data_IF_245024893960
#
_entry.id   IF_245024893960
#
_cell.length_a   1.000
_cell.length_b   1.000
_cell.length_c   1.000
_cell.angle_alpha   90.00
_cell.angle_beta   90.00
_cell.angle_gamma   90.00
#
_symmetry.space_group_name_H-M   'P 1'
#
loop_
_entity.id
_entity.type
_entity.pdbx_description
1 polymer ?
#
# COMPACT_ATOMS: atom_id res chain seq x y z
N UNK A 1 -44.91 -20.05 37.42
CA UNK A 1 -44.96 -18.85 35.89
C UNK A 1 -43.68 -19.07 35.35
N UNK A 2 -42.75 -18.92 36.00
CA UNK A 2 -41.62 -18.85 35.05
C UNK A 2 -40.91 -20.05 34.23
N UNK A 3 -41.45 -21.54 35.06
CA UNK A 3 -40.95 -22.53 34.21
C UNK A 3 -41.73 -22.60 33.45
N UNK A 4 -42.73 -22.50 33.27
CA UNK A 4 -44.05 -22.47 31.89
C UNK A 4 -43.74 -21.49 30.83
N UNK A 5 -42.79 -20.13 30.61
CA UNK A 5 -42.37 -19.42 30.04
C UNK A 5 -41.47 -19.99 28.97
N UNK A 6 -40.55 -20.28 29.66
CA UNK A 6 -39.01 -21.34 29.21
C UNK A 6 -38.96 -22.08 28.49
N UNK A 7 -40.04 -22.99 28.63
CA UNK A 7 -40.53 -24.57 27.82
C UNK A 7 -41.38 -24.06 26.95
N UNK A 8 -42.12 -22.94 26.42
CA UNK A 8 -42.80 -22.22 25.02
C UNK A 8 -41.68 -21.72 24.17
N UNK A 9 -40.79 -21.06 24.75
CA UNK A 9 -39.53 -20.48 24.12
C UNK A 9 -38.40 -21.56 23.50
N UNK A 10 -38.20 -22.82 24.59
CA UNK A 10 -37.41 -23.93 23.48
C UNK A 10 -38.13 -24.76 22.45
N UNK A 11 -39.50 -24.77 22.71
CA UNK A 11 -40.42 -25.24 21.78
C UNK A 11 -40.98 -24.54 20.21
N UNK A 12 -40.48 -22.92 20.33
CA UNK A 12 -40.65 -22.19 19.49
C UNK A 12 -39.59 -22.05 18.38
N UNK A 13 -37.90 -22.32 19.23
CA UNK A 13 -36.89 -22.64 18.51
C UNK A 13 -36.82 -24.12 17.63
N UNK A 14 -36.79 -25.27 18.31
CA UNK A 14 -37.54 -26.49 17.62
C UNK A 14 -37.82 -26.09 16.61
N UNK A 15 -39.39 -25.71 16.79
CA UNK A 15 -40.16 -25.85 15.38
C UNK A 15 -39.41 -24.84 14.28
N UNK A 16 -38.84 -24.06 14.44
CA UNK A 16 -38.45 -23.00 13.58
C UNK A 16 -37.05 -23.40 12.76
N UNK A 17 -36.67 -24.38 13.52
CA UNK A 17 -34.83 -25.46 13.17
C UNK A 17 -36.12 -25.99 12.01
N UNK A 18 -36.84 -26.93 12.61
CA UNK A 18 -36.96 -27.76 11.90
C UNK A 18 -38.31 -27.26 10.22
N UNK A 19 -38.41 -26.31 10.43
CA UNK A 19 -38.92 -25.72 9.39
C UNK A 19 -37.81 -25.16 8.46
N UNK A 20 -37.07 -24.70 9.04
CA UNK A 20 -35.57 -24.41 7.92
C UNK A 20 -35.20 -25.76 7.33
N UNK A 21 -34.82 -26.60 8.54
CA UNK A 21 -34.37 -27.40 7.54
C UNK A 21 -35.52 -28.89 6.79
N UNK A 22 -36.44 -28.45 6.50
CA UNK A 22 -37.93 -29.01 5.68
C UNK A 22 -37.60 -28.29 4.62
N UNK A 23 -37.83 -26.39 4.65
CA UNK A 23 -37.49 -25.67 3.24
C UNK A 23 -36.04 -25.66 2.85
N UNK A 24 -35.21 -26.00 3.55
CA UNK A 24 -33.30 -26.52 2.36
C UNK A 24 -33.38 -27.77 2.21
N UNK A 25 -34.39 -28.88 2.59
CA UNK A 25 -34.84 -30.04 1.69
C UNK A 25 -35.40 -29.91 0.49
N UNK A 26 -36.47 -28.97 0.38
CA UNK A 26 -37.41 -28.51 -0.66
C UNK A 26 -36.88 -27.57 -2.05
N UNK A 27 -35.30 -27.20 -1.32
CA UNK A 27 -34.85 -26.44 -2.33
C UNK A 27 -33.57 -27.05 -3.22
N UNK A 28 -33.18 -28.54 -2.40
CA UNK A 28 -32.59 -29.15 -3.15
C UNK A 28 -33.24 -30.00 -3.78
N UNK A 29 -34.44 -30.00 -3.61
CA UNK A 29 -35.66 -31.28 -4.69
C UNK A 29 -35.54 -30.37 -6.48
N UNK A 30 -35.08 -29.44 -6.55
CA UNK A 30 -35.39 -28.79 -7.55
C UNK A 30 -34.22 -28.24 -9.04
N UNK A 31 -33.12 -28.76 -8.26
CA UNK A 31 -31.93 -29.13 -8.99
C UNK A 31 -31.23 -30.62 -10.08
N UNK A 32 -32.66 -30.67 -10.70
CA UNK A 32 -32.56 -32.05 -11.60
C UNK A 32 -31.91 -31.78 -12.83
N UNK A 33 -30.79 -32.77 -13.28
CA UNK A 33 -30.23 -32.47 -14.30
C UNK A 33 -30.81 -32.42 -15.62
N UNK A 34 -30.64 -31.66 -16.55
CA UNK A 34 -31.56 -31.45 -18.21
C UNK A 34 -31.33 -33.03 -18.61
N UNK A 35 -32.22 -33.73 -19.05
CA UNK A 35 -32.53 -34.69 -19.76
C UNK A 35 -31.95 -34.57 -21.33
N UNK A 36 -30.89 -35.89 -21.83
CA UNK A 36 -30.63 -35.55 -23.11
C UNK A 36 -31.16 -35.73 -24.18
N UNK A 37 -30.56 -35.63 -24.91
CA UNK A 37 -32.04 -35.69 -26.52
C UNK A 37 -30.28 -36.17 -27.60
N UNK A 38 -30.44 -37.61 -28.37
CA UNK A 38 -29.62 -38.19 -29.53
C UNK A 38 -29.66 -37.19 -30.39
N UNK A 39 -28.45 -37.55 -30.73
CA UNK A 39 -27.56 -37.63 -31.87
C UNK A 39 -28.58 -37.08 -33.42
N UNK A 40 -28.32 -36.33 -34.38
CA UNK A 40 -28.24 -36.29 -35.54
C UNK A 40 -27.18 -35.48 -36.12
N UNK A 41 -26.90 -36.19 -37.55
CA UNK A 41 -25.65 -35.59 -38.17
C UNK A 41 -25.46 -34.42 -39.21
N UNK A 42 -23.85 -34.47 -38.84
CA UNK A 42 -23.12 -33.14 -39.48
C UNK A 42 -24.25 -32.06 -40.19
N UNK A 43 -23.63 -30.89 -39.84
CA UNK A 43 -23.34 -29.90 -40.77
C UNK A 43 -22.35 -28.56 -40.13
N UNK A 44 -21.06 -28.82 -40.72
CA UNK A 44 -20.29 -27.61 -40.45
C UNK A 44 -20.98 -26.42 -40.25
N UNK A 45 -21.22 -25.29 -39.07
CA UNK A 45 -21.15 -23.95 -39.34
C UNK A 45 -20.41 -23.84 -38.20
N UNK A 46 -19.51 -23.05 -38.49
CA UNK A 46 -18.10 -22.27 -37.57
C UNK A 46 -19.31 -21.22 -36.63
N UNK A 47 -18.67 -21.65 -35.48
CA UNK A 47 -19.38 -20.83 -34.52
C UNK A 47 -18.74 -19.52 -33.82
N UNK A 48 -19.35 -18.27 -33.62
CA UNK A 48 -18.17 -17.23 -34.20
C UNK A 48 -17.84 -17.12 -32.56
N UNK A 49 -16.40 -17.12 -32.68
CA UNK A 49 -15.05 -16.84 -31.84
C UNK A 49 -15.95 -16.43 -30.81
N UNK A 50 -15.51 -17.11 -29.20
CA UNK A 50 -15.98 -16.58 -27.99
C UNK A 50 -15.44 -15.08 -27.77
N UNK A 51 -15.87 -14.44 -26.74
CA UNK A 51 -15.04 -12.85 -26.15
C UNK A 51 -13.40 -12.49 -26.44
N UNK A 52 -12.99 -12.25 -27.74
CA UNK A 52 -11.98 -12.23 -27.47
C UNK A 52 -11.28 -11.96 -26.09
N UNK A 53 -10.46 -12.61 -25.50
CA UNK A 53 -10.07 -11.76 -24.07
C UNK A 53 -9.36 -10.73 -24.21
N UNK A 54 -9.95 -9.10 -23.70
CA UNK A 54 -9.67 -7.91 -23.59
C UNK A 54 -8.28 -8.16 -23.89
N UNK A 55 -7.60 -7.45 -24.93
CA UNK A 55 -6.22 -7.30 -25.11
C UNK A 55 -5.63 -6.65 -23.95
N UNK A 56 -4.43 -6.91 -23.52
CA UNK A 56 -3.68 -6.47 -22.24
C UNK A 56 -3.36 -4.67 -22.18
N UNK A 57 -3.51 -3.93 -21.93
CA UNK A 57 -3.21 -2.42 -21.41
C UNK A 57 -2.69 -2.04 -20.57
N UNK A 58 -1.46 -1.17 -20.87
CA UNK A 58 -0.48 -0.97 -20.15
C UNK A 58 -1.15 0.80 -19.16
N UNK A 59 -0.32 0.76 -17.94
CA UNK A 59 -1.54 1.92 -17.08
C UNK A 59 -0.63 3.46 -17.80
N UNK A 60 0.42 3.11 -17.97
CA UNK A 60 1.28 4.22 -18.84
C UNK A 60 1.65 3.62 -20.18
N UNK A 61 1.26 4.07 -21.26
CA UNK A 61 1.50 4.16 -22.80
C UNK A 61 2.61 4.50 -23.00
N UNK A 62 3.07 5.72 -22.14
CA UNK A 62 4.35 6.22 -22.98
C UNK A 62 5.69 5.59 -22.28
N UNK A 63 5.81 5.30 -21.24
CA UNK A 63 6.46 4.31 -20.74
C UNK A 63 7.20 3.24 -21.30
N UNK A 64 8.46 2.78 -21.48
CA UNK A 64 8.90 1.46 -22.06
C UNK A 64 8.28 0.64 -21.03
N UNK A 65 8.83 0.55 -19.66
CA UNK A 65 8.50 0.09 -18.34
C UNK A 65 6.91 0.15 -17.78
N UNK A 66 6.23 -0.78 -17.79
CA UNK A 66 4.51 -0.21 -17.50
C UNK A 66 4.22 -1.38 -16.81
N UNK A 67 2.80 -1.81 -16.59
CA UNK A 67 1.97 -2.91 -16.01
C UNK A 67 0.17 -2.61 -16.30
N UNK A 68 -0.15 -3.92 -16.25
CA UNK A 68 -1.46 -3.91 -16.46
C UNK A 68 -2.22 -4.87 -15.01
N UNK A 69 -2.88 -4.45 -14.55
CA UNK A 69 -3.94 -5.04 -13.75
C UNK A 69 -5.09 -5.76 -14.19
N UNK A 70 -5.00 -6.63 -15.37
CA UNK A 70 -6.30 -6.71 -15.68
C UNK A 70 -6.66 -8.42 -15.34
N UNK A 71 -7.60 -8.68 -15.91
CA UNK A 71 -8.62 -10.46 -15.56
C UNK A 71 -8.01 -10.67 -14.09
N UNK A 72 -7.44 -9.62 -13.07
CA UNK A 72 -7.22 -10.29 -11.67
C UNK A 72 -5.92 -10.80 -12.09
N UNK A 73 -5.02 -10.40 -12.36
CA UNK A 73 -3.19 -10.82 -13.12
C UNK A 73 -2.74 -9.11 -12.95
N UNK A 74 -1.85 -9.29 -12.18
CA UNK A 74 -0.50 -8.59 -12.67
C UNK A 74 0.57 -8.77 -13.23
N UNK A 75 0.57 -7.86 -14.40
CA UNK A 75 1.96 -8.05 -15.57
C UNK A 75 2.15 -7.16 -16.07
N UNK A 76 3.54 -7.46 -16.31
CA UNK A 76 4.94 -5.98 -16.52
C UNK A 76 5.49 -6.35 -18.05
N UNK A 77 5.11 -5.08 -18.19
CA UNK A 77 5.56 -4.66 -20.42
C UNK A 77 7.04 -3.93 -19.78
N UNK A 78 8.18 -4.20 -20.65
CA UNK A 78 9.19 -3.38 -20.49
C UNK A 78 9.21 -2.83 -22.07
N UNK A 79 8.12 -3.25 -22.98
CA UNK A 79 8.38 -2.82 -24.37
C UNK A 79 7.25 -2.02 -24.83
N UNK A 80 6.52 -1.39 -23.93
CA UNK A 80 5.14 -0.29 -24.59
C UNK A 80 4.06 -1.13 -24.32
N UNK A 81 4.08 -2.55 -23.86
CA UNK A 81 2.93 -3.53 -23.91
C UNK A 81 3.06 -4.55 -24.75
N UNK A 82 4.11 -4.69 -25.95
CA UNK A 82 4.17 -5.46 -26.82
C UNK A 82 4.20 -6.57 -26.03
N UNK A 83 4.87 -7.10 -25.69
CA UNK A 83 4.96 -8.80 -24.59
C UNK A 83 4.57 -8.02 -22.96
N UNK A 84 4.49 -9.84 -22.64
CA UNK A 84 3.88 -9.34 -20.65
C UNK A 84 4.47 -10.63 -20.05
N UNK A 85 4.78 -10.10 -19.25
CA UNK A 85 5.42 -11.07 -18.13
C UNK A 85 4.50 -10.96 -16.73
N UNK A 86 4.05 -12.27 -16.50
CA UNK A 86 3.58 -12.24 -15.27
C UNK A 86 4.00 -12.17 -14.11
N UNK A 87 3.59 -11.63 -13.38
CA UNK A 87 4.21 -11.56 -11.73
C UNK A 87 3.09 -12.39 -10.80
N UNK A 88 4.38 -13.03 -10.25
CA UNK A 88 3.85 -14.44 -9.45
C UNK A 88 3.20 -13.98 -8.05
N UNK A 89 2.32 -12.83 -7.99
CA UNK A 89 1.56 -12.38 -6.83
C UNK A 89 -0.06 -12.08 -6.99
N UNK A 90 -0.66 -12.93 -6.27
CA UNK A 90 -2.13 -12.76 -6.35
C UNK A 90 -2.19 -11.45 -6.45
N UNK A 91 -3.97 -10.80 -6.30
CA UNK A 91 -4.09 -9.72 -6.76
C UNK A 91 -4.58 -8.88 -5.40
N UNK A 92 -5.44 -10.09 -4.72
CA UNK A 92 -6.01 -9.74 -3.60
C UNK A 92 -4.47 -9.37 -2.08
N UNK A 93 -3.59 -10.52 -2.58
CA UNK A 93 -2.53 -9.85 -1.70
C UNK A 93 -1.69 -8.59 -2.02
N UNK A 94 -1.62 -8.20 -2.72
CA UNK A 94 -1.21 -6.75 -3.21
C UNK A 94 -2.03 -5.99 -2.45
N UNK A 95 -3.42 -5.97 -2.02
CA UNK A 95 -4.49 -5.16 -1.62
C UNK A 95 -4.07 -5.09 -0.15
N UNK A 96 -4.15 -6.49 0.48
CA UNK A 96 -4.18 -6.65 1.67
C UNK A 96 -4.33 -5.94 2.85
N UNK A 97 -4.82 -5.59 4.06
CA UNK A 97 -5.48 -4.71 4.77
C UNK A 97 -5.91 -3.64 5.22
N UNK A 98 -6.52 -2.51 5.75
CA UNK A 98 -7.39 -1.38 5.35
C UNK A 98 -7.47 -0.84 4.46
N UNK A 99 -6.95 -1.13 3.03
CA UNK A 99 -6.88 -0.48 2.11
C UNK A 99 -8.37 -0.45 1.20
N UNK A 100 -8.79 0.48 1.20
CA UNK A 100 -10.53 0.89 0.90
C UNK A 100 -10.51 1.72 -0.70
N UNK A 101 -9.08 1.83 -1.63
CA UNK A 101 -9.22 2.27 -2.71
C UNK A 101 -9.46 1.83 -4.06
N UNK A 102 -9.27 2.25 -4.71
CA UNK A 102 -9.34 1.43 -6.02
C UNK A 102 -8.13 0.30 -6.47
N UNK A 103 -9.12 -1.20 -6.87
CA UNK A 103 -8.31 -2.11 -7.22
C UNK A 103 -8.03 -2.31 -8.29
N UNK A 104 -8.10 -1.36 -9.04
CA UNK A 104 -7.69 -1.69 -10.62
C UNK A 104 -6.41 -0.97 -11.25
N UNK A 105 -5.77 -0.09 -10.13
CA UNK A 105 -4.52 0.14 -9.85
C UNK A 105 -3.72 0.00 -9.05
N UNK A 106 -2.41 -0.58 -9.03
CA UNK A 106 -1.56 -0.48 -7.78
C UNK A 106 -0.98 0.85 -7.04
N UNK A 107 -1.23 -0.01 -5.69
CA UNK A 107 -1.34 1.31 -4.86
C UNK A 107 0.36 2.05 -4.76
N UNK A 108 -0.11 3.37 -4.74
CA UNK A 108 1.33 4.22 -4.55
C UNK A 108 2.20 3.76 -3.64
N UNK A 109 3.45 4.11 -4.12
CA UNK A 109 4.53 3.55 -3.20
C UNK A 109 4.68 2.25 -2.59
N UNK A 110 3.75 1.11 -3.23
CA UNK A 110 3.74 -0.51 -2.77
C UNK A 110 4.91 -0.88 -3.79
N UNK A 111 5.41 -0.49 -4.71
CA UNK A 111 5.96 -1.09 -5.51
C UNK A 111 7.04 -0.02 -6.18
N UNK A 112 8.12 -1.06 -6.89
CA UNK A 112 9.05 -0.21 -7.67
C UNK A 112 9.12 -1.03 -8.94
N UNK A 113 8.98 -0.35 -10.05
CA UNK A 113 9.15 -0.72 -11.53
C UNK A 113 10.37 0.19 -12.66
N UNK A 114 11.15 -0.24 -12.66
CA UNK A 114 12.16 0.04 -13.60
C UNK A 114 12.47 -0.94 -14.31
N UNK A 115 13.65 -0.49 -15.46
CA UNK A 115 14.51 -1.79 -16.14
C UNK A 115 14.92 -2.71 -15.69
N UNK A 116 15.66 -2.65 -14.47
CA UNK A 116 16.43 -3.18 -13.76
C UNK A 116 16.07 -3.67 -12.35
N UNK A 117 15.16 -3.45 -12.07
CA UNK A 117 14.39 -3.57 -11.02
C UNK A 117 12.66 -3.73 -11.01
N UNK A 118 12.12 -4.86 -10.72
CA UNK A 118 10.55 -4.53 -10.74
C UNK A 118 10.09 -5.14 -9.07
N UNK A 119 9.87 -5.10 -7.66
CA UNK A 119 9.61 -5.02 -6.87
C UNK A 119 8.02 -4.79 -6.16
N UNK A 120 7.46 -5.63 -5.15
CA UNK A 120 6.01 -5.80 -4.96
C UNK A 120 5.89 -6.10 -3.62
N UNK A 121 5.42 -4.95 -2.55
CA UNK A 121 5.27 -5.03 -1.48
C UNK A 121 3.84 -5.70 -1.35
N UNK A 122 3.40 -7.04 -0.89
CA UNK A 122 2.53 -7.48 -0.24
C UNK A 122 2.30 -8.46 0.46
N UNK A 123 1.09 -8.79 1.27
CA UNK A 123 0.47 -9.44 2.28
C UNK A 123 0.17 -10.58 2.44
N UNK A 124 0.60 -11.40 2.42
CA UNK A 124 -0.18 -12.84 2.36
C UNK A 124 -0.82 -13.46 4.33
N UNK A 125 -1.99 -14.08 4.56
CA UNK A 125 -2.20 -14.15 5.56
C UNK A 125 -1.49 -15.61 6.59
N UNK A 126 -1.53 -15.08 7.48
CA UNK A 126 -0.54 -16.17 8.02
C UNK A 126 -1.69 -17.03 8.87
N UNK A 127 -2.70 -16.31 9.64
CA UNK A 127 -3.75 -16.58 10.12
C UNK A 127 -4.76 -15.64 10.45
N UNK A 128 -5.86 -15.68 10.97
CA UNK A 128 -6.94 -14.45 11.19
C UNK A 128 -7.00 -12.79 11.39
N UNK A 129 -5.51 -12.82 11.82
CA UNK A 129 -4.92 -11.67 12.59
C UNK A 129 -3.97 -10.95 12.31
N UNK A 130 -2.99 -11.98 11.67
CA UNK A 130 -1.50 -11.47 11.46
C UNK A 130 -1.45 -11.77 10.33
N UNK A 131 -0.55 -11.58 9.18
CA UNK A 131 -0.50 -11.42 7.88
C UNK A 131 1.48 -11.48 7.96
N UNK A 132 1.97 -12.35 7.35
CA UNK A 132 3.52 -11.65 7.01
C UNK A 132 3.66 -10.67 5.46
N UNK A 133 4.45 -9.67 5.68
CA UNK A 133 4.73 -9.11 4.89
C UNK A 133 5.78 -9.20 3.98
N UNK A 134 5.54 -9.64 2.57
CA UNK A 134 6.86 -10.11 2.01
C UNK A 134 7.18 -8.73 0.80
N UNK A 135 8.48 -9.26 0.08
CA UNK A 135 8.73 -8.33 -1.14
C UNK A 135 8.96 -9.71 -2.15
N UNK A 136 7.68 -9.30 -3.31
CA UNK A 136 8.24 -10.55 -4.37
C UNK A 136 8.89 -9.76 -5.75
N UNK A 137 10.20 -9.59 -5.85
CA UNK A 137 11.07 -9.05 -7.27
C UNK A 137 11.65 -9.59 -7.76
N UNK A 138 12.28 -9.24 -9.02
CA UNK A 138 13.07 -9.32 -10.06
C UNK A 138 13.69 -8.17 -10.21
N UNK A 139 15.06 -8.96 -10.59
CA UNK A 139 16.07 -7.93 -11.44
C UNK A 139 16.68 -8.45 -12.81
N UNK A 140 15.55 -9.43 -13.31
CA UNK A 140 15.55 -9.69 -14.96
C UNK A 140 14.43 -9.44 -15.76
N UNK A 141 13.72 -8.47 -15.31
CA UNK A 141 13.11 -8.13 -16.28
C UNK A 141 11.47 -9.03 -16.09
N UNK A 142 11.34 -9.98 -15.28
CA UNK A 142 10.74 -10.23 -14.81
C UNK A 142 10.95 -12.41 -15.25
N UNK A 143 12.22 -12.65 -15.97
CA UNK A 143 12.33 -13.92 -16.46
C UNK A 143 12.55 -15.06 -15.26
N UNK A 144 13.27 -14.30 -13.81
CA UNK A 144 13.15 -14.79 -12.41
C UNK A 144 12.19 -14.21 -11.85
N UNK A 145 12.06 -14.51 -10.38
CA UNK A 145 11.14 -13.88 -9.76
C UNK A 145 11.84 -14.59 -8.01
N UNK A 146 12.11 -14.11 -6.83
CA UNK A 146 12.22 -13.87 -5.67
C UNK A 146 11.55 -13.41 -4.64
N UNK A 147 11.57 -14.26 -3.68
CA UNK A 147 10.34 -13.29 -2.54
C UNK A 147 11.16 -13.25 -1.23
N UNK A 148 11.26 -12.57 -0.16
CA UNK A 148 12.25 -12.08 0.67
C UNK A 148 10.71 -12.08 2.03
N UNK A 149 10.70 -12.59 2.98
CA UNK A 149 10.01 -11.75 4.42
C UNK A 149 10.78 -11.00 4.53
N UNK A 150 9.59 -9.63 4.43
CA UNK A 150 10.28 -8.59 5.37
C UNK A 150 9.61 -8.78 6.82
N UNK A 151 8.99 -9.11 7.03
CA UNK A 151 8.25 -9.68 8.35
C UNK A 151 7.39 -10.64 8.35
N UNK A 152 7.74 -12.12 9.71
CA UNK A 152 6.51 -12.61 9.58
C UNK A 152 4.94 -12.27 10.34
N UNK A 153 5.02 -11.16 11.22
CA UNK A 153 3.71 -11.44 11.73
C UNK A 153 3.65 -9.94 11.83
N UNK A 154 2.89 -9.35 11.23
CA UNK A 154 2.00 -8.13 11.25
C UNK A 154 0.39 -7.82 11.45
N UNK A 155 0.45 -6.47 11.81
CA UNK A 155 -1.45 -6.24 11.85
C UNK A 155 -1.44 -5.91 10.48
N UNK A 156 -2.90 -6.04 10.44
CA UNK A 156 -3.32 -5.20 9.02
C UNK A 156 -2.73 -4.11 8.74
N UNK A 157 -2.17 -3.52 7.48
CA UNK A 157 -1.39 -2.65 7.26
C UNK A 157 -2.14 -1.39 6.61
N UNK A 158 -2.34 -0.60 6.86
CA UNK A 158 -2.99 0.82 6.58
C UNK A 158 -2.42 1.13 5.93
N UNK A 159 -1.30 1.72 6.26
CA UNK A 159 0.08 2.48 4.92
C UNK A 159 1.47 1.55 4.65
N UNK A 160 1.59 1.47 3.95
CA UNK A 160 2.92 0.62 3.30
C UNK A 160 3.49 2.04 2.67
N UNK A 161 4.93 1.61 2.16
CA UNK A 161 6.01 2.28 1.40
C UNK A 161 6.99 1.15 1.37
N UNK A 162 7.82 0.84 0.18
CA UNK A 162 8.87 0.12 0.05
C UNK A 162 9.53 1.08 -1.14
N UNK A 163 11.08 1.05 -0.92
CA UNK A 163 11.78 2.10 -2.22
C UNK A 163 13.55 1.56 -1.71
N UNK A 164 14.18 1.85 -2.82
CA UNK A 164 15.73 1.55 -2.56
C UNK A 164 16.15 2.84 -3.25
N UNK A 165 17.42 3.17 -2.25
CA UNK A 165 17.99 4.12 -2.41
C UNK A 165 18.98 4.10 -3.34
N UNK A 166 19.43 2.63 -3.66
CA UNK A 166 20.52 2.17 -4.50
C UNK A 166 20.51 0.80 -4.44
N UNK A 167 21.32 -0.10 -5.22
CA UNK A 167 20.89 -1.57 -5.14
C UNK A 167 20.83 -2.38 -4.33
N UNK A 168 21.43 -2.07 -3.14
CA UNK A 168 21.87 -2.92 -1.77
C UNK A 168 21.11 -2.24 -0.91
N UNK A 169 20.88 -1.13 -0.80
CA UNK A 169 20.41 -0.08 0.56
C UNK A 169 18.56 0.43 0.20
N UNK A 170 18.24 -0.59 0.97
CA UNK A 170 16.40 -0.34 0.64
C UNK A 170 15.32 -0.15 1.69
N UNK A 171 14.30 0.08 2.16
CA UNK A 171 13.59 0.58 3.17
C UNK A 171 12.24 0.16 3.06
N UNK A 172 11.48 -0.58 3.76
CA UNK A 172 9.95 -0.79 4.10
C UNK A 172 9.31 -0.18 5.07
N UNK A 173 8.48 1.04 5.22
CA UNK A 173 7.85 1.61 6.29
C UNK A 173 6.30 1.08 6.12
N UNK A 174 6.11 0.41 7.43
CA UNK A 174 4.16 0.03 7.52
C UNK A 174 3.70 0.19 8.62
N UNK A 175 2.41 0.43 8.60
CA UNK A 175 1.84 0.94 9.67
C UNK A 175 0.43 0.25 9.81
N UNK A 176 -0.05 -0.29 10.83
CA UNK A 176 -1.52 -0.85 11.59
C UNK A 176 -1.83 -0.63 12.86
N UNK A 177 -2.47 -1.68 12.79
CA UNK A 177 -3.02 -1.55 14.46
C UNK A 177 -4.08 -0.49 14.81
N UNK A 178 -4.46 0.05 14.43
CA UNK A 178 -5.03 1.52 14.41
C UNK A 178 -6.23 1.27 15.67
N UNK A 179 -5.90 2.40 16.60
CA UNK A 179 -7.02 2.63 17.97
C UNK A 179 -7.21 3.90 18.35
N UNK A 180 -8.25 4.21 18.22
CA UNK A 180 -8.78 5.99 19.13
C UNK A 180 -7.55 6.42 18.23
N UNK A 181 -7.00 7.09 17.32
CA UNK A 181 -6.14 7.57 16.32
C UNK A 181 -5.12 7.49 16.89
N UNK A 182 -4.55 6.28 17.42
CA UNK A 182 -3.32 5.87 17.28
C UNK A 182 -2.91 4.76 15.90
N UNK A 183 -1.47 4.54 16.29
CA UNK A 183 -1.30 3.23 15.08
C UNK A 183 0.42 3.35 15.41
N UNK A 184 0.44 2.09 15.16
CA UNK A 184 1.52 0.98 14.82
C UNK A 184 2.45 1.23 13.99
N UNK A 185 4.18 1.92 13.92
CA UNK A 185 4.49 2.23 12.69
C UNK A 185 5.98 1.75 12.87
N UNK A 186 6.79 0.86 11.89
CA UNK A 186 7.87 0.14 12.22
C UNK A 186 8.69 0.28 10.75
N UNK A 187 10.04 0.57 10.79
CA UNK A 187 10.51 0.49 9.61
C UNK A 187 12.05 -0.97 9.34
N UNK A 188 11.70 -1.35 8.39
CA UNK A 188 12.47 -2.49 7.94
C UNK A 188 13.68 -1.84 7.32
N UNK A 189 14.95 -2.18 6.65
CA UNK A 189 15.77 -1.98 5.88
C UNK A 189 16.51 -3.12 5.72
N UNK A 190 17.06 -3.25 4.70
CA UNK A 190 17.95 -4.19 3.90
C UNK A 190 19.40 -3.33 3.11
N UNK A 191 20.15 -4.21 3.30
CA UNK A 191 21.29 -4.05 2.97
C UNK A 191 22.18 -4.79 1.82
N UNK A 192 21.01 -5.54 1.34
CA UNK A 192 21.54 -6.66 0.89
C UNK A 192 20.80 -6.94 -0.77
N UNK A 193 20.05 -5.78 -1.26
CA UNK A 193 19.44 -5.27 -2.27
C UNK A 193 18.04 -6.12 -2.28
N UNK A 194 17.16 -6.26 -1.17
CA UNK A 194 16.02 -7.26 -0.36
C UNK A 194 16.37 -8.94 0.20
N UNK A 195 17.43 -9.03 -0.09
CA UNK A 195 17.36 -10.63 0.32
C UNK A 195 17.35 -10.88 1.87
N UNK A 196 17.05 -9.93 2.44
CA UNK A 196 17.35 -10.00 4.23
C UNK A 196 16.82 -8.83 4.41
N UNK A 197 15.69 -8.50 6.03
CA UNK A 197 15.50 -7.59 6.24
C UNK A 197 15.78 -7.08 7.47
N UNK A 198 15.73 -6.46 7.85
CA UNK A 198 16.02 -5.58 9.83
C UNK A 198 14.88 -4.73 10.14
N UNK A 199 14.43 -4.84 11.30
CA UNK A 199 13.35 -3.74 12.02
C UNK A 199 14.19 -3.02 13.22
N UNK A 200 14.19 -1.58 12.53
CA UNK A 200 14.75 -0.62 13.42
C UNK A 200 13.84 -1.10 14.97
N UNK A 201 14.95 0.47 15.67
CA UNK A 201 13.71 0.97 16.76
C UNK A 201 12.93 1.95 16.87
N UNK A 202 11.97 1.55 17.68
CA UNK A 202 10.64 2.26 17.32
C UNK A 202 10.70 4.06 17.45
N UNK A 203 9.89 5.12 16.28
CA UNK A 203 10.05 6.30 17.35
C UNK A 203 9.65 6.60 18.21
N UNK A 204 9.16 5.94 19.18
CA UNK A 204 8.13 6.20 20.28
C UNK A 204 6.86 6.93 19.95
N UNK A 205 6.52 7.13 18.96
CA UNK A 205 5.57 7.69 18.06
C UNK A 205 4.55 6.88 17.91
N UNK A 206 2.99 7.38 18.27
CA UNK A 206 1.85 6.37 18.44
C UNK A 206 0.93 7.00 17.52
N UNK A 207 1.45 8.08 16.43
CA UNK A 207 0.20 8.74 15.22
C UNK A 207 0.54 8.18 14.33
N UNK A 208 -0.41 8.81 12.76
CA UNK A 208 -0.63 8.09 11.95
C UNK A 208 0.44 8.06 11.13
N UNK A 209 1.00 7.50 10.63
CA UNK A 209 2.13 7.70 9.26
C UNK A 209 1.25 8.17 8.72
N UNK A 210 2.57 9.88 8.19
CA UNK A 210 1.57 10.54 6.56
C UNK A 210 2.83 9.86 5.62
N UNK A 211 3.69 9.92 6.06
CA UNK A 211 5.21 9.59 5.03
C UNK A 211 6.39 9.12 5.66
N UNK A 212 7.49 8.65 4.48
CA UNK A 212 8.53 9.03 5.06
C UNK A 212 9.72 7.74 4.25
N UNK A 213 10.99 8.02 4.47
CA UNK A 213 11.55 7.32 3.55
C UNK A 213 13.19 7.78 3.87
N UNK A 214 14.26 6.88 3.50
CA UNK A 214 15.83 7.39 3.78
C UNK A 214 16.22 7.98 2.57
N UNK A 215 17.08 9.19 2.57
CA UNK A 215 18.07 9.54 1.93
C UNK A 215 19.72 9.04 1.57
N UNK A 216 19.81 8.47 2.61
CA UNK A 216 21.14 7.18 2.34
C UNK A 216 21.43 6.58 3.74
N UNK A 217 22.18 5.18 3.65
CA UNK A 217 22.35 4.08 4.87
C UNK A 217 21.68 4.45 6.19
N UNK A 218 22.05 5.78 7.03
CA UNK A 218 22.25 6.22 8.05
C UNK A 218 21.10 7.24 8.28
N UNK A 219 20.47 8.36 7.31
CA UNK A 219 19.69 9.24 7.63
C UNK A 219 18.22 8.83 7.32
N UNK A 220 17.56 9.13 7.94
CA UNK A 220 16.01 8.60 7.22
C UNK A 220 14.80 9.47 8.02
N UNK A 221 13.30 9.14 7.40
CA UNK A 221 12.79 10.72 8.04
C UNK A 221 11.06 9.52 8.24
N UNK A 222 10.67 9.62 9.30
CA UNK A 222 9.41 9.45 9.40
C UNK A 222 8.21 10.94 9.98
N UNK A 223 7.35 11.07 8.83
CA UNK A 223 6.57 11.94 9.00
C UNK A 223 5.04 11.81 9.99
N UNK A 224 4.47 12.40 10.91
CA UNK A 224 3.53 11.96 11.16
C UNK A 224 2.03 12.72 11.00
N UNK A 225 0.83 12.65 10.73
CA UNK A 225 -0.53 13.19 10.80
C UNK A 225 -1.53 13.15 12.41
N UNK A 226 -1.58 14.53 12.37
CA UNK A 226 -3.13 14.90 13.41
C UNK A 226 -4.26 15.69 13.03
N UNK A 227 -4.71 15.83 13.35
CA UNK A 227 -6.18 16.25 13.15
C UNK A 227 -5.94 17.44 13.56
N UNK A 228 -5.24 18.39 13.64
CA UNK A 228 -4.79 20.07 14.02
C UNK A 228 -3.78 20.17 14.11
N UNK A 229 -2.69 19.87 13.72
CA UNK A 229 -1.27 20.19 13.84
C UNK A 229 -1.07 21.60 13.90
N UNK A 230 -0.53 21.91 14.82
CA UNK A 230 0.60 23.34 14.25
C UNK A 230 1.73 24.05 13.98
N UNK A 231 2.44 22.66 13.60
CA UNK A 231 3.65 22.23 13.15
C UNK A 231 3.90 20.79 12.26
N UNK A 232 4.54 21.17 11.44
CA UNK A 232 5.26 19.39 11.32
C UNK A 232 5.94 18.17 12.13
N UNK A 233 5.31 17.33 12.51
CA UNK A 233 5.83 15.85 12.94
C UNK A 233 6.60 15.41 12.39
N UNK A 234 7.56 15.65 12.21
CA UNK A 234 8.74 14.98 11.51
C UNK A 234 10.28 14.11 12.08
N UNK A 235 9.90 13.17 12.36
CA UNK A 235 11.14 12.65 13.09
C UNK A 235 12.38 12.15 11.84
N UNK A 236 13.29 12.11 12.38
CA UNK A 236 14.98 11.59 11.89
C UNK A 236 15.62 11.11 12.79
N UNK A 237 16.29 9.70 12.07
CA UNK A 237 17.53 9.06 12.04
C UNK A 237 18.44 9.73 11.97
N UNK A 238 19.50 9.38 12.51
CA UNK A 238 21.21 9.71 11.57
C UNK A 238 22.04 8.38 12.30
N UNK A 239 21.42 7.58 12.16
CA UNK A 239 21.97 6.23 12.48
C UNK A 239 21.19 5.20 12.43
N UNK A 240 20.54 4.71 11.19
CA UNK A 240 20.11 3.74 10.59
C UNK A 240 18.66 3.44 10.98
N UNK A 241 17.67 3.91 11.97
CA UNK A 241 16.88 3.66 12.97
C UNK A 241 17.03 2.90 13.99
N UNK A 242 18.34 2.97 14.76
CA UNK A 242 18.78 3.03 15.65
C UNK A 242 17.95 4.07 17.00
N UNK A 243 17.72 4.93 16.41
CA UNK A 243 17.29 5.76 17.61
C UNK A 243 16.25 7.23 16.51
N UNK A 244 15.28 8.12 16.94
CA UNK A 244 14.91 8.92 16.43
C UNK A 244 15.01 10.05 17.12
N UNK A 245 14.75 11.10 16.37
CA UNK A 245 14.53 12.50 17.27
C UNK A 245 13.18 13.45 16.11
N UNK A 246 12.78 14.17 17.05
CA UNK A 246 12.06 15.44 16.87
C UNK A 246 12.52 16.46 15.71
N UNK A 247 12.82 16.52 14.48
CA UNK A 247 13.38 17.58 13.76
C UNK A 247 12.66 18.91 14.39
N UNK A 248 13.35 19.89 14.11
CA UNK A 248 12.88 21.62 14.43
C UNK A 248 12.75 22.07 13.09
N UNK A 249 11.40 22.80 13.00
CA UNK A 249 11.09 23.56 12.30
C UNK A 249 10.96 25.20 12.70
N UNK A 250 11.92 25.91 11.74
CA UNK A 250 11.65 27.39 12.02
C UNK A 250 10.75 28.00 10.65
N UNK A 251 9.21 28.06 11.33
CA UNK A 251 8.35 28.44 10.22
C UNK A 251 7.84 29.77 10.61
N UNK A 252 7.97 31.00 9.50
CA UNK A 252 7.93 32.40 9.84
C UNK A 252 6.56 32.33 10.19
N UNK A 253 6.33 33.30 11.13
CA UNK A 253 5.02 33.84 12.04
C UNK A 253 3.41 34.13 10.61
N UNK A 254 3.67 34.12 9.59
CA UNK A 254 3.01 35.00 8.49
C UNK A 254 2.49 33.15 8.00
N UNK A 255 3.19 31.95 8.22
CA UNK A 255 2.45 31.16 7.82
C UNK A 255 2.28 29.78 9.30
N UNK A 256 2.32 29.88 10.45
CA UNK A 256 1.73 29.55 11.28
C UNK A 256 0.73 28.93 11.33
N UNK A 257 0.59 27.59 12.14
CA UNK A 257 -0.56 26.43 11.84
C UNK A 257 -0.53 26.34 9.79
N UNK A 258 0.62 26.71 8.65
CA UNK A 258 -0.46 26.78 7.59
C UNK A 258 0.52 25.49 7.33
N UNK A 259 1.72 25.17 7.15
CA UNK A 259 2.69 24.15 6.90
C UNK A 259 2.76 23.29 7.58
N UNK A 260 2.41 21.88 7.58
CA UNK A 260 2.07 20.73 8.53
C UNK A 260 2.24 19.56 8.68
N UNK A 261 1.81 18.82 7.26
CA UNK A 261 2.97 17.68 6.79
C UNK A 261 3.66 17.83 6.31
N UNK A 262 4.79 16.80 6.44
CA UNK A 262 6.29 17.22 5.80
C UNK A 262 6.19 15.48 4.98
N UNK A 263 6.42 15.88 3.76
CA UNK A 263 6.80 14.99 2.56
C UNK A 263 8.05 14.09 2.90
N UNK A 264 8.38 13.09 2.05
CA UNK A 264 9.90 12.30 2.13
C UNK A 264 11.10 13.55 2.14
N UNK A 265 12.05 13.88 3.06
CA UNK A 265 12.71 14.64 2.56
C UNK A 265 13.49 14.13 1.79
N UNK A 266 14.42 14.67 0.73
CA UNK A 266 15.24 14.58 -0.60
C UNK A 266 16.22 14.92 -0.69
N UNK A 267 17.42 14.29 -1.21
CA UNK A 267 19.35 15.26 -1.04
C UNK A 267 18.86 16.19 -2.26
N UNK A 268 18.97 17.20 -2.73
CA UNK A 268 19.11 18.38 -3.63
C UNK A 268 20.32 18.93 -3.79
N UNK A 269 21.64 18.50 -4.61
CA UNK A 269 22.91 19.09 -4.26
C UNK A 269 23.42 18.85 -3.16
N UNK A 270 23.80 19.65 -2.07
CA UNK A 270 24.51 19.64 -0.91
C UNK A 270 24.12 19.77 0.44
N UNK A 271 22.42 19.87 0.15
CA UNK A 271 21.37 19.95 1.42
C UNK A 271 20.67 19.10 1.11
N UNK A 272 19.47 18.69 2.12
CA UNK A 272 18.66 18.22 1.99
C UNK A 272 16.96 19.03 2.11
N UNK A 273 16.02 18.50 0.92
CA UNK A 273 14.86 19.55 1.18
C UNK A 273 14.14 19.36 1.24
N UNK A 274 12.57 19.87 2.18
CA UNK A 274 11.18 19.02 2.28
C UNK A 274 10.40 20.01 1.59
N UNK A 275 9.39 19.22 1.06
CA UNK A 275 8.14 19.94 0.74
C UNK A 275 7.00 19.73 1.83
N UNK A 276 6.26 20.88 2.74
CA UNK A 276 5.19 20.58 3.97
C UNK A 276 3.95 21.30 2.89
N UNK A 277 2.92 20.32 3.40
CA UNK A 277 1.69 20.20 2.99
C UNK A 277 1.04 20.53 3.71
N UNK A 278 -0.38 21.42 3.54
CA UNK A 278 -1.28 21.82 4.66
C UNK A 278 -2.09 21.27 5.43
N UNK A 279 -2.16 19.94 5.43
CA UNK A 279 -2.98 19.10 5.74
C UNK A 279 -4.31 19.31 5.31
N UNK A 280 -5.13 18.03 5.64
CA UNK A 280 -6.10 17.65 5.58
C UNK A 280 -7.52 19.05 5.36
N UNK A 281 -7.11 20.29 6.56
CA UNK A 281 -8.03 21.58 6.85
C UNK A 281 -7.12 22.43 6.46
N UNK A 282 -6.60 22.94 5.40
CA UNK A 282 -5.53 23.82 4.62
C UNK A 282 -6.51 24.54 3.82
N UNK A 283 -6.39 25.45 4.27
CA UNK A 283 -6.99 26.62 3.01
C UNK A 283 -6.22 27.94 2.43
N UNK A 284 -4.90 28.04 2.60
CA UNK A 284 -4.27 29.06 2.69
C UNK A 284 -3.93 28.85 1.11
N UNK A 285 -3.50 30.03 0.38
CA UNK A 285 -3.69 30.48 -1.12
C UNK A 285 -4.26 28.63 -1.69
N UNK A 286 -5.41 28.76 -1.24
CA UNK A 286 -6.46 28.11 -2.45
C UNK A 286 -6.22 26.64 -1.78
N UNK A 287 -5.27 26.08 -0.60
CA UNK A 287 -5.00 24.69 -0.35
C UNK A 287 -4.33 24.12 -0.94
N UNK A 288 -3.87 24.27 -1.81
CA UNK A 288 -2.83 23.62 -2.58
C UNK A 288 -0.88 23.77 -3.04
N UNK A 289 -0.88 25.47 -2.10
CA UNK A 289 0.95 25.70 -2.18
C UNK A 289 1.18 24.96 -0.98
N UNK A 290 2.31 24.20 -1.51
CA UNK A 290 3.51 23.76 -0.17
C UNK A 290 4.49 24.66 0.49
N UNK A 291 4.89 24.81 1.68
CA UNK A 291 6.24 25.26 1.74
C UNK A 291 7.39 24.37 1.20
N UNK A 292 8.04 24.81 1.01
CA UNK A 292 10.00 23.98 0.63
C UNK A 292 10.86 24.75 1.84
N UNK A 293 11.14 23.76 2.49
CA UNK A 293 12.13 24.29 3.62
C UNK A 293 13.59 23.25 3.14
N UNK A 294 14.63 23.67 3.62
CA UNK A 294 16.04 23.27 3.76
C UNK A 294 16.77 22.85 5.13
N UNK A 295 17.40 21.84 4.82
CA UNK A 295 18.38 21.27 6.38
C UNK A 295 19.76 21.41 5.86
N UNK A 296 20.68 22.00 6.71
CA UNK A 296 22.06 21.91 6.53
C UNK A 296 22.52 21.14 7.54
N UNK A 297 22.03 20.40 8.46
CA UNK A 297 22.13 19.33 9.61
C UNK A 297 21.90 18.39 9.22
N UNK A 298 21.78 17.73 8.35
CA UNK A 298 20.87 16.23 8.18
C UNK A 298 19.35 16.07 8.45
N UNK A 299 18.47 17.00 8.24
CA UNK A 299 17.20 16.79 8.67
C UNK A 299 16.74 17.36 10.67
N UNK A 300 18.11 17.47 10.98
CA UNK A 300 17.57 18.00 12.45
C UNK A 300 16.79 19.40 12.83
N UNK A 301 17.47 20.20 11.73
CA UNK A 301 16.50 21.46 11.91
C UNK A 301 16.17 21.78 9.97
N UNK A 302 15.64 22.43 10.11
CA UNK A 302 14.17 22.95 8.73
C UNK A 302 14.35 24.38 9.10
N UNK A 303 14.72 25.12 7.75
CA UNK A 303 14.30 26.37 7.77
C UNK A 303 13.91 26.37 6.66
N UNK A 304 12.76 27.40 6.39
CA UNK A 304 11.46 28.11 5.13
C UNK A 304 12.03 28.40 4.28
N UNK A 305 12.14 28.03 2.89
CA UNK A 305 13.54 28.45 1.88
C UNK A 305 11.85 29.48 0.91
N UNK A 306 11.07 28.56 0.39
CA UNK A 306 10.00 29.10 -0.35
C UNK A 306 8.78 28.74 -0.60
N UNK A 307 7.61 29.16 -1.04
CA UNK A 307 6.53 28.51 -0.97
C UNK A 307 6.75 28.23 -2.79
N UNK A 308 6.45 26.90 -2.79
CA UNK A 308 5.79 26.09 -4.37
C UNK A 308 4.36 25.48 -4.52
N UNK A 309 4.32 26.41 -5.86
CA UNK A 309 2.95 25.71 -6.51
C UNK A 309 2.57 24.30 -6.86
N UNK A 310 1.96 24.16 -6.91
CA UNK A 310 1.07 22.38 -7.21
C UNK A 310 1.70 22.64 -8.83
N UNK A 311 1.73 23.43 -9.64
CA UNK A 311 1.98 23.15 -11.25
C UNK A 311 3.65 22.40 -11.66
N UNK A 312 4.57 23.30 -10.54
CA UNK A 312 6.01 23.13 -10.12
C UNK A 312 6.37 21.70 -9.48
N UNK A 313 5.82 21.28 -8.63
CA UNK A 313 5.80 20.27 -8.08
C UNK A 313 5.67 18.74 -9.18
N UNK A 314 4.92 18.67 -10.02
CA UNK A 314 5.25 18.04 -10.85
C UNK A 314 6.17 17.24 -11.76
N UNK A 315 7.11 18.13 -11.29
CA UNK A 315 8.40 17.66 -12.58
C UNK A 315 9.45 17.02 -12.22
N UNK A 316 9.14 16.55 -10.62
CA UNK A 316 10.37 16.01 -10.50
C UNK A 316 10.30 14.39 -10.24
#
# INVERSE_FOLDING_TARGET
MKSFVLGISAFMLTLLTIISMFVYQKLDFFITSPPGFSEIDDTTVSAPGGPAADALRPVDYEASTSYSLQNDELRLTYNQGEDWVNVPIEKEQLFSGEYQGNKQELMEHSYILTEDRAAFLHAESSNQHVRSILLTYSLDQGATWETSEVTDAFPAMRFRKVDFVNDQFGYVIVSGDRTMSQEFSTVFLTHDGGETWEETNNSGVSRMIADGGFVDESTGFLSFGTIDPAEPMLYVTQNGGDSWKEAAFHIPEEYDHVFVIAETPVQEEDQLTVLVDQGPNGDYAGGFVKGKFVSEDNGETWDFLEEVDPDETASE
#
